data_IF_407538619122
#
_entry.id   IF_407538619122
#
_cell.length_a   1.000
_cell.length_b   1.000
_cell.length_c   1.000
_cell.angle_alpha   90.00
_cell.angle_beta   90.00
_cell.angle_gamma   90.00
#
_symmetry.space_group_name_H-M   'P 1'
#
loop_
_entity.id
_entity.type
_entity.pdbx_description
1 polymer ?
#
# COMPACT_ATOMS: atom_id res chain seq x y z
N UNK A 1 4.85 -19.66 -35.97
CA UNK A 1 6.33 -19.51 -35.32
C UNK A 1 6.33 -17.27 -35.00
N UNK A 2 6.11 -17.30 -33.63
CA UNK A 2 7.43 -15.95 -33.10
C UNK A 2 7.19 -15.03 -33.74
N UNK A 3 6.46 -13.45 -32.84
CA UNK A 3 6.99 -13.27 -31.49
C UNK A 3 5.77 -11.95 -30.77
N UNK A 4 6.12 -11.83 -29.53
CA UNK A 4 5.84 -11.03 -28.69
C UNK A 4 4.74 -10.50 -28.33
N UNK A 5 4.02 -10.77 -27.39
CA UNK A 5 3.01 -9.81 -26.67
C UNK A 5 3.54 -9.95 -25.60
N UNK A 6 4.68 -8.46 -25.56
CA UNK A 6 4.64 -7.93 -24.00
C UNK A 6 4.76 -6.43 -23.30
N UNK A 7 3.70 -5.56 -24.49
CA UNK A 7 3.44 -4.62 -23.94
C UNK A 7 2.32 -4.03 -22.96
N UNK A 8 1.47 -5.00 -22.82
CA UNK A 8 0.73 -5.07 -21.31
C UNK A 8 1.15 -4.94 -19.99
N UNK A 9 2.65 -5.52 -19.77
CA UNK A 9 3.09 -5.87 -18.41
C UNK A 9 3.62 -4.13 -17.85
N UNK A 10 4.42 -3.33 -18.67
CA UNK A 10 4.47 -1.80 -18.14
C UNK A 10 3.74 -1.26 -17.49
N UNK A 11 2.63 -0.78 -17.89
CA UNK A 11 1.40 -0.01 -18.27
C UNK A 11 0.72 -0.30 -16.43
N UNK A 12 0.81 -1.85 -16.34
CA UNK A 12 0.02 -2.01 -14.74
C UNK A 12 1.39 -1.79 -13.49
N UNK A 13 2.81 -1.63 -13.78
CA UNK A 13 3.47 -1.55 -12.79
C UNK A 13 3.35 -0.03 -12.78
N UNK A 14 2.90 0.86 -13.42
CA UNK A 14 3.27 2.41 -13.43
C UNK A 14 2.01 2.98 -12.82
N UNK A 15 1.07 2.21 -12.74
CA UNK A 15 -0.33 2.74 -11.69
C UNK A 15 -0.05 2.21 -10.80
N UNK A 16 0.45 1.39 -10.51
CA UNK A 16 1.16 0.87 -8.76
C UNK A 16 2.09 1.89 -7.84
N UNK A 17 2.70 2.36 -9.38
CA UNK A 17 4.15 3.51 -8.83
C UNK A 17 3.10 4.74 -8.28
N UNK A 18 1.87 5.09 -8.76
CA UNK A 18 1.57 6.39 -8.09
C UNK A 18 0.19 6.48 -7.34
N UNK A 19 0.21 5.50 -6.73
CA UNK A 19 -0.78 5.41 -5.36
C UNK A 19 0.14 4.49 -4.74
N UNK A 20 0.68 4.94 -3.69
CA UNK A 20 1.49 3.72 -2.76
C UNK A 20 0.53 4.20 -1.63
N UNK A 21 -0.79 3.63 -1.75
CA UNK A 21 -1.33 3.45 -0.03
C UNK A 21 -0.80 3.26 1.02
N UNK A 22 -0.68 3.63 2.49
CA UNK A 22 -0.18 3.35 3.46
C UNK A 22 -1.37 3.14 4.63
N UNK A 23 -1.41 2.96 5.79
CA UNK A 23 -2.19 3.29 6.87
C UNK A 23 -1.40 3.78 8.06
N UNK A 24 -2.05 4.92 8.12
CA UNK A 24 -1.58 6.35 9.24
C UNK A 24 -2.44 6.09 10.06
N UNK A 25 -2.01 5.63 11.55
CA UNK A 25 -2.44 5.48 13.04
C UNK A 25 -1.76 7.08 13.76
N UNK A 26 -3.03 8.21 13.72
CA UNK A 26 -2.87 8.97 14.54
C UNK A 26 -3.22 9.46 15.83
N UNK A 27 -2.76 8.26 16.87
CA UNK A 27 -2.92 8.21 17.98
C UNK A 27 -1.37 7.72 18.55
N UNK A 28 -1.08 6.84 17.28
CA UNK A 28 0.51 6.63 17.56
C UNK A 28 1.56 7.37 17.25
N UNK A 29 0.92 8.01 16.26
CA UNK A 29 1.95 8.84 15.18
C UNK A 29 2.55 7.89 14.83
N UNK A 30 2.06 6.60 14.07
CA UNK A 30 2.65 5.67 13.33
C UNK A 30 2.09 5.66 11.80
N UNK A 31 3.47 5.09 10.97
CA UNK A 31 2.69 4.81 9.66
C UNK A 31 3.28 3.24 9.42
N UNK A 32 2.29 2.90 8.54
CA UNK A 32 2.50 1.22 8.16
C UNK A 32 2.71 1.31 6.65
N UNK A 33 3.48 0.28 6.17
CA UNK A 33 3.04 -0.01 4.10
C UNK A 33 2.66 -1.04 4.14
N UNK A 34 2.11 -1.95 5.31
CA UNK A 34 1.51 -3.21 5.22
C UNK A 34 0.51 -3.90 5.87
N UNK A 35 -0.67 -4.22 5.39
CA UNK A 35 -1.93 -4.46 6.15
C UNK A 35 -1.83 -5.48 7.11
N UNK A 36 -0.77 -6.15 7.22
CA UNK A 36 -0.22 -7.34 8.00
C UNK A 36 0.00 -6.48 9.36
N UNK A 37 0.86 -5.55 9.34
CA UNK A 37 1.32 -4.54 10.57
C UNK A 37 0.25 -3.67 10.93
N UNK A 38 -0.84 -3.53 10.32
CA UNK A 38 -2.22 -2.53 10.79
C UNK A 38 -2.83 -3.60 11.59
N UNK A 39 -3.60 -4.71 11.41
CA UNK A 39 -3.98 -5.89 12.00
C UNK A 39 -3.14 -6.53 13.45
N UNK A 40 -1.77 -6.37 13.50
CA UNK A 40 -1.65 -6.48 14.53
C UNK A 40 -1.27 -5.05 15.76
N UNK A 41 -1.16 -4.10 15.32
CA UNK A 41 -1.54 -3.14 15.91
C UNK A 41 -2.68 -2.75 16.33
N UNK A 42 -3.96 -2.93 15.47
CA UNK A 42 -5.07 -2.65 16.13
C UNK A 42 -5.30 -3.95 17.23
N UNK A 43 -4.62 -5.19 17.53
CA UNK A 43 -4.71 -6.23 18.56
C UNK A 43 -4.04 -6.04 19.80
N UNK A 44 -2.97 -5.38 19.29
CA UNK A 44 -2.08 -4.84 20.51
C UNK A 44 -2.62 -3.29 21.17
N UNK A 45 -2.84 -2.42 20.53
CA UNK A 45 -3.11 -1.29 20.39
C UNK A 45 -4.63 -0.76 20.94
N UNK A 46 -5.56 -1.65 20.38
CA UNK A 46 -6.76 -1.52 20.58
C UNK A 46 -7.36 -0.26 19.77
N UNK A 47 -7.37 -0.05 18.76
CA UNK A 47 -7.43 1.10 17.75
C UNK A 47 -7.10 1.00 16.20
N UNK A 48 -7.95 1.86 15.34
CA UNK A 48 -7.64 1.23 13.82
C UNK A 48 -6.55 2.10 13.49
N UNK A 49 -6.01 2.00 12.49
CA UNK A 49 -5.47 2.79 11.41
C UNK A 49 -6.07 3.18 10.21
N UNK A 50 -5.29 4.29 9.62
CA UNK A 50 -6.68 4.47 8.95
C UNK A 50 -5.39 4.34 7.38
N UNK A 51 -6.74 4.22 6.69
CA UNK A 51 -5.88 4.30 5.12
C UNK A 51 -4.89 5.20 4.38
N UNK A 52 -4.54 5.92 4.11
CA UNK A 52 -3.87 7.07 3.24
C UNK A 52 -3.18 6.58 2.08
N UNK A 53 -3.61 7.60 1.14
CA UNK A 53 -2.95 7.66 -0.30
C UNK A 53 -1.67 9.00 0.33
N UNK A 54 -0.37 8.13 -0.25
CA UNK A 54 0.90 9.09 -0.18
C UNK A 54 1.40 9.64 -1.56
N UNK A 55 0.77 10.76 -2.45
CA UNK A 55 1.24 10.82 -3.21
C UNK A 55 2.74 11.19 -3.31
N UNK A 56 3.78 10.92 -4.41
CA UNK A 56 5.16 11.37 -4.26
C UNK A 56 5.47 12.44 -4.80
#
# INVERSE_FOLDING_TARGET
MNKLCTRLKYEKYVLDAMSMTAWHCYRCNLTFKDKTHVDMHKEIARHDARQVEIAQ
#
